data_IF_816066994696
#
_entry.id   IF_816066994696
#
_cell.length_a   1.000
_cell.length_b   1.000
_cell.length_c   1.000
_cell.angle_alpha   90.00
_cell.angle_beta   90.00
_cell.angle_gamma   90.00
#
_symmetry.space_group_name_H-M   'P 1'
#
loop_
_entity.id
_entity.type
_entity.pdbx_description
1 polymer ?
#
# COMPACT_ATOMS: atom_id res chain seq x y z
N UNK A 1 16.06 -9.40 -9.63
CA UNK A 1 14.57 -9.36 -10.44
C UNK A 1 13.67 -9.51 -9.17
N UNK A 2 13.28 -10.14 -7.88
CA UNK A 2 12.80 -9.63 -7.09
C UNK A 2 12.10 -8.60 -6.46
N UNK A 3 13.04 -7.31 -6.48
CA UNK A 3 12.83 -6.49 -5.73
C UNK A 3 12.36 -5.23 -6.91
N UNK A 4 12.28 -5.27 -8.39
CA UNK A 4 11.87 -5.02 -9.39
C UNK A 4 9.66 -5.23 -9.33
N UNK A 5 9.91 -6.47 -9.06
CA UNK A 5 8.24 -6.95 -9.29
C UNK A 5 7.76 -6.04 -7.77
N UNK A 6 8.42 -6.00 -6.49
CA UNK A 6 7.51 -5.61 -5.88
C UNK A 6 7.64 -3.81 -6.04
N UNK A 7 8.55 -3.69 -6.53
CA UNK A 7 8.28 -1.72 -6.94
C UNK A 7 7.53 -1.80 -8.33
N UNK A 8 7.17 -2.80 -8.68
CA UNK A 8 5.82 -2.41 -10.02
C UNK A 8 5.10 -3.05 -9.27
N UNK A 9 4.81 -4.04 -8.13
CA UNK A 9 3.54 -3.91 -7.56
C UNK A 9 2.75 -2.92 -6.85
N UNK A 10 3.85 -2.38 -6.29
CA UNK A 10 3.77 -0.86 -5.65
C UNK A 10 3.19 0.33 -6.37
N UNK A 11 3.82 0.34 -7.25
CA UNK A 11 3.54 1.48 -8.56
C UNK A 11 2.33 1.30 -8.93
N UNK A 12 1.65 -0.08 -9.39
CA UNK A 12 0.32 -0.63 -10.29
C UNK A 12 -0.81 -0.25 -8.82
N UNK A 13 -0.78 -0.71 -7.73
CA UNK A 13 -1.53 -0.84 -6.70
C UNK A 13 -1.92 1.05 -6.87
N UNK A 14 -0.98 1.93 -6.74
CA UNK A 14 -0.95 3.58 -6.00
C UNK A 14 -1.77 3.89 -7.56
N UNK A 15 -1.46 3.56 -8.37
CA UNK A 15 -1.79 4.07 -9.65
C UNK A 15 -3.37 3.46 -10.07
N UNK A 16 -3.64 2.13 -9.58
CA UNK A 16 -5.00 1.36 -9.95
C UNK A 16 -5.78 2.46 -8.43
N UNK A 17 -5.48 2.81 -7.50
CA UNK A 17 -5.83 3.40 -6.45
C UNK A 17 -6.14 4.69 -6.41
N UNK A 18 -5.20 5.54 -7.13
CA UNK A 18 -5.79 6.92 -7.63
C UNK A 18 -6.99 6.80 -8.76
N UNK A 19 -7.10 5.93 -9.19
CA UNK A 19 -8.12 5.83 -10.27
C UNK A 19 -9.04 5.02 -9.75
N UNK A 20 -9.36 4.17 -8.85
CA UNK A 20 -10.61 3.77 -8.15
C UNK A 20 -11.19 4.78 -7.02
N UNK A 21 -10.18 6.06 -6.68
CA UNK A 21 -10.82 6.43 -5.59
C UNK A 21 -11.44 7.79 -6.33
N UNK A 22 -11.09 8.33 -7.46
CA UNK A 22 -11.97 9.12 -8.38
C UNK A 22 -12.45 8.64 -8.34
N UNK A 23 -12.71 7.40 -9.31
CA UNK A 23 -14.16 7.05 -9.98
C UNK A 23 -15.31 6.71 -8.90
N UNK A 24 -14.88 6.15 -7.53
CA UNK A 24 -16.12 6.54 -6.65
C UNK A 24 -16.18 7.28 -6.26
N UNK A 25 -15.28 8.49 -6.26
CA UNK A 25 -16.05 9.65 -5.86
C UNK A 25 -16.89 10.43 -7.27
N UNK A 26 -16.51 10.39 -7.70
CA UNK A 26 -17.29 10.91 -9.32
C UNK A 26 -18.80 10.29 -9.42
N UNK A 27 -18.70 8.99 -8.90
CA UNK A 27 -19.89 8.23 -8.86
C UNK A 27 -20.81 8.04 -7.99
N UNK A 28 -20.20 8.59 -6.41
CA UNK A 28 -20.85 8.31 -4.90
C UNK A 28 -21.48 9.69 -4.16
N UNK A 29 -20.10 10.73 -4.54
CA UNK A 29 -20.12 11.84 -3.93
C UNK A 29 -19.49 11.59 -2.22
N UNK A 30 -17.75 11.44 -2.17
CA UNK A 30 -17.32 11.12 -0.79
C UNK A 30 -16.88 12.11 -0.61
N UNK A 31 -16.69 12.50 1.17
CA UNK A 31 -16.14 13.30 1.75
C UNK A 31 -15.01 13.67 1.00
N UNK A 32 -14.72 15.27 1.52
CA UNK A 32 -13.26 15.61 0.96
C UNK A 32 -11.99 14.79 1.64
N UNK A 33 -12.26 14.27 2.76
CA UNK A 33 -11.33 13.42 3.41
C UNK A 33 -11.19 12.22 3.23
N UNK A 34 -12.02 11.74 3.11
CA UNK A 34 -11.88 10.57 2.40
C UNK A 34 -11.08 10.38 0.99
N UNK A 35 -11.10 11.53 -0.07
CA UNK A 35 -10.78 11.49 -1.39
C UNK A 35 -9.22 11.72 -0.66
N UNK A 36 -9.16 12.88 0.47
CA UNK A 36 -7.36 13.29 0.43
C UNK A 36 -6.77 11.98 1.09
N UNK A 37 -6.79 11.60 1.69
CA UNK A 37 -6.59 10.11 2.34
C UNK A 37 -6.40 9.11 1.90
N UNK A 38 -7.12 8.99 0.34
CA UNK A 38 -6.96 7.74 -0.15
C UNK A 38 -6.00 8.23 -1.46
N UNK A 39 -6.20 9.49 -1.83
CA UNK A 39 -5.18 10.06 -2.82
C UNK A 39 -3.63 10.01 -2.62
N UNK A 40 -3.46 10.62 -1.34
CA UNK A 40 -2.12 10.70 -0.26
C UNK A 40 -2.06 9.35 -0.54
N UNK A 41 -2.37 8.16 0.17
CA UNK A 41 -2.01 7.07 0.16
C UNK A 41 -1.58 6.19 -1.33
N UNK A 42 -2.27 6.88 -2.56
CA UNK A 42 -2.54 5.88 -3.83
C UNK A 42 -0.64 6.73 -4.69
N UNK A 43 -0.36 8.21 -4.10
CA UNK A 43 0.79 8.85 -4.28
C UNK A 43 1.79 8.48 -3.68
N UNK A 44 1.99 7.80 -2.50
CA UNK A 44 2.59 7.10 -1.12
C UNK A 44 3.06 5.80 -1.85
N UNK A 45 1.99 5.08 -2.34
CA UNK A 45 2.25 4.09 -3.26
C UNK A 45 3.51 4.01 -4.33
N UNK A 46 2.68 4.84 -5.33
CA UNK A 46 3.08 5.21 -6.78
C UNK A 46 4.77 5.70 -6.13
N UNK A 47 4.63 6.53 -5.33
CA UNK A 47 6.24 7.02 -5.21
C UNK A 47 6.84 6.09 -4.47
N UNK A 48 6.65 5.32 -3.45
CA UNK A 48 7.95 4.29 -2.83
C UNK A 48 7.86 3.33 -4.24
N UNK A 49 7.05 2.79 -4.72
CA UNK A 49 7.20 1.89 -6.51
C UNK A 49 8.10 2.94 -7.11
N UNK A 50 7.82 3.82 -7.57
CA UNK A 50 9.02 4.04 -7.93
C UNK A 50 10.69 4.52 -7.86
N UNK A 51 10.63 4.88 -6.40
CA UNK A 51 11.83 5.17 -5.85
C UNK A 51 12.46 3.55 -5.76
N UNK A 52 11.21 2.27 -5.13
CA UNK A 52 11.93 1.50 -5.24
C UNK A 52 12.65 0.80 -6.62
N UNK A 53 12.24 1.18 -7.67
CA UNK A 53 12.69 0.71 -9.31
C UNK A 53 14.08 1.55 -9.59
N UNK A 54 14.03 2.38 -9.03
CA UNK A 54 15.30 3.80 -8.66
C UNK A 54 16.70 2.87 -7.14
N UNK A 55 16.31 1.77 -6.82
CA UNK A 55 17.16 0.93 -5.76
C UNK A 55 17.51 2.33 -4.53
N UNK A 56 16.13 3.00 -4.33
CA UNK A 56 15.88 3.77 -3.49
C UNK A 56 15.61 2.95 -1.94
N UNK A 57 16.50 3.13 -0.95
CA UNK A 57 16.26 2.45 0.23
C UNK A 57 15.04 3.15 1.34
N UNK A 58 14.58 4.25 1.59
CA UNK A 58 13.95 5.47 1.47
C UNK A 58 12.43 4.68 0.88
N UNK A 59 12.58 4.78 -0.12
CA UNK A 59 11.52 4.26 -1.19
C UNK A 59 11.07 2.83 -0.64
N UNK A 60 11.65 2.18 0.09
CA UNK A 60 11.08 0.50 0.31
C UNK A 60 10.55 0.71 1.66
N UNK A 61 11.22 1.64 2.69
CA UNK A 61 10.34 1.66 4.12
C UNK A 61 9.40 3.17 3.59
N UNK A 62 8.85 3.82 2.75
CA UNK A 62 7.70 3.89 2.65
C UNK A 62 6.73 3.17 1.71
N UNK A 63 7.22 2.16 1.36
CA UNK A 63 6.27 0.67 1.09
C UNK A 63 5.80 0.44 1.72
N UNK A 64 6.40 -0.10 3.40
CA UNK A 64 6.29 -1.00 4.37
C UNK A 64 4.97 0.20 4.99
N UNK A 65 5.41 1.89 5.14
CA UNK A 65 4.26 2.24 5.50
C UNK A 65 3.34 1.85 4.89
N UNK A 66 3.12 1.82 3.52
CA UNK A 66 2.24 1.81 2.79
C UNK A 66 0.99 0.31 2.99
N UNK A 67 1.86 -0.75 2.35
CA UNK A 67 0.87 -1.97 2.97
C UNK A 67 0.37 -2.07 4.53
N UNK A 68 1.67 -1.39 5.53
CA UNK A 68 0.75 -1.60 7.12
C UNK A 68 -0.64 -0.68 7.24
N UNK A 69 -0.73 0.06 6.40
CA UNK A 69 -2.14 1.18 6.38
C UNK A 69 -3.01 0.51 5.87
N UNK A 70 -3.05 -0.73 4.57
CA UNK A 70 -3.72 -1.34 4.47
C UNK A 70 -4.50 -2.50 4.93
N UNK A 71 -3.50 -2.92 5.85
CA UNK A 71 -3.89 -4.28 6.57
C UNK A 71 -5.07 -4.19 7.50
N UNK A 72 -5.12 -3.08 8.07
CA UNK A 72 -6.67 -3.22 8.50
C UNK A 72 -7.87 -2.77 8.18
N UNK A 73 -8.63 -3.23 7.76
CA UNK A 73 -10.53 -3.21 7.41
C UNK A 73 -11.27 -3.02 8.47
N UNK A 74 -12.17 -1.56 8.41
CA UNK A 74 -13.54 -1.81 9.30
C UNK A 74 -14.55 -1.46 8.31
N UNK A 75 -15.19 -2.80 8.27
CA UNK A 75 -16.24 -2.75 7.03
C UNK A 75 -17.91 -2.44 8.46
N UNK A 76 -18.37 -1.38 8.51
CA UNK A 76 -19.78 -1.21 9.33
C UNK A 76 -20.67 -1.17 8.50
N UNK A 77 -21.86 -1.40 9.16
CA UNK A 77 -22.98 -1.23 7.90
C UNK A 77 -23.58 0.45 7.93
N UNK A 78 -22.81 1.58 8.16
CA UNK A 78 -22.60 2.65 8.12
C UNK A 78 -21.76 3.29 7.53
N UNK A 79 -20.95 2.85 7.48
CA UNK A 79 -19.03 3.21 7.07
C UNK A 79 -18.10 2.16 6.68
N UNK A 80 -17.91 2.05 5.77
CA UNK A 80 -17.34 1.22 5.20
C UNK A 80 -15.57 2.59 4.86
N UNK A 81 -15.08 1.98 5.76
CA UNK A 81 -13.82 2.21 5.63
C UNK A 81 -11.93 1.21 5.51
N UNK A 82 -11.86 1.40 4.44
CA UNK A 82 -11.18 0.45 3.82
C UNK A 82 -9.90 1.24 2.76
N UNK A 83 -9.08 1.38 3.47
CA UNK A 83 -7.83 1.91 2.45
C UNK A 83 -7.56 1.05 1.25
N UNK A 84 -8.09 -0.11 1.00
CA UNK A 84 -7.90 -0.97 0.07
C UNK A 84 -7.73 0.10 -1.53
N UNK A 85 -6.42 0.22 -2.27
CA UNK A 85 -6.15 0.99 -3.29
C UNK A 85 -6.18 -0.23 -4.01
N UNK A 86 -7.35 -0.63 -4.58
CA UNK A 86 -7.59 -1.99 -6.15
C UNK A 86 -7.64 -3.40 -5.20
N UNK A 87 -6.66 -4.12 -5.78
CA UNK A 87 -6.68 -5.24 -5.55
C UNK A 87 -6.56 -5.84 -4.20
N UNK A 88 -7.76 -6.23 -3.46
CA UNK A 88 -7.39 -6.46 -2.08
C UNK A 88 -8.35 -8.53 -1.71
N UNK A 89 -7.80 -8.81 -0.68
CA UNK A 89 -7.94 -10.30 -0.26
C UNK A 89 -8.16 -9.84 1.38
N UNK A 90 -9.89 -9.91 1.36
CA UNK A 90 -10.17 -9.61 2.83
C UNK A 90 -10.15 -10.51 3.23
N UNK A 91 -9.86 -11.17 4.42
CA UNK A 91 -10.37 -12.13 5.25
C UNK A 91 -11.32 -11.31 6.35
N UNK A 92 -12.47 -11.64 6.53
CA UNK A 92 -13.12 -10.42 7.86
C UNK A 92 -14.06 -11.75 8.79
N UNK A 93 -13.88 -11.52 9.80
CA UNK A 93 -14.53 -11.66 10.75
C UNK A 93 -16.01 -11.37 10.94
N UNK A 94 -17.12 -11.71 10.70
CA UNK A 94 -18.37 -11.32 11.32
C UNK A 94 -18.95 -11.34 12.44
N UNK A 95 -18.73 -10.07 12.82
CA UNK A 95 -19.22 -10.26 14.66
C UNK A 95 -21.04 -9.86 14.45
N UNK A 96 -21.98 -10.57 14.41
CA UNK A 96 -23.30 -10.59 14.50
C UNK A 96 -23.78 -8.79 15.78
N UNK A 97 -24.28 -7.83 13.85
CA UNK A 97 -25.00 -6.57 14.60
C UNK A 97 -24.13 -5.28 14.45
N UNK A 98 -22.76 -5.58 14.68
CA UNK A 98 -21.61 -4.37 14.90
C UNK A 98 -20.48 -3.57 14.08
N UNK A 99 -20.56 -4.80 12.94
CA UNK A 99 -19.31 -4.78 11.96
C UNK A 99 -18.20 -5.81 11.52
N UNK A 100 -17.38 -5.43 10.57
CA UNK A 100 -16.79 -6.95 10.25
C UNK A 100 -15.62 -6.19 10.28
N UNK A 101 -14.40 -7.19 11.09
CA UNK A 101 -13.13 -6.66 11.05
C UNK A 101 -12.43 -6.99 10.17
N UNK A 102 -11.84 -6.48 8.82
CA UNK A 102 -11.00 -7.57 7.86
C UNK A 102 -9.62 -7.04 7.72
N UNK A 103 -8.56 -8.43 7.96
CA UNK A 103 -7.42 -8.50 7.27
C UNK A 103 -7.74 -8.43 5.81
N UNK A 104 -6.74 -7.25 4.86
CA UNK A 104 -5.74 -7.58 3.84
C UNK A 104 -4.64 -8.56 3.80
N UNK A 105 -5.15 -9.49 3.38
CA UNK A 105 -3.98 -10.52 2.99
C UNK A 105 -3.02 -10.66 1.91
N UNK A 106 -3.34 -9.74 1.27
CA UNK A 106 -2.94 -9.78 -0.24
C UNK A 106 -1.43 -8.20 0.31
N UNK A 107 -2.21 -7.39 1.14
CA UNK A 107 -1.20 -6.32 1.65
C UNK A 107 0.02 -6.88 3.28
N UNK A 108 -0.43 -8.03 3.59
CA UNK A 108 0.17 -8.64 4.68
C UNK A 108 1.06 -8.99 4.09
N UNK A 109 1.14 -10.30 3.16
CA UNK A 109 1.99 -10.75 2.37
C UNK A 109 2.81 -10.08 1.79
N UNK A 110 2.57 -8.66 0.77
CA UNK A 110 3.44 -7.53 0.38
C UNK A 110 3.90 -7.02 1.40
N UNK A 111 3.66 -6.59 2.50
CA UNK A 111 4.55 -6.76 4.22
C UNK A 111 5.41 -7.58 4.65
N UNK A 112 5.06 -8.51 4.72
CA UNK A 112 6.39 -9.10 5.03
C UNK A 112 7.46 -10.09 4.03
N UNK A 113 6.68 -10.12 2.61
CA UNK A 113 7.70 -9.77 1.39
C UNK A 113 8.76 -8.80 1.32
N UNK A 114 8.17 -7.61 1.45
CA UNK A 114 9.09 -6.22 1.35
C UNK A 114 10.04 -6.06 2.56
N UNK A 115 9.49 -6.63 3.79
CA UNK A 115 10.52 -6.54 4.48
C UNK A 115 11.64 -7.53 4.60
N UNK A 116 11.27 -8.71 4.33
CA UNK A 116 12.36 -9.77 3.84
C UNK A 116 13.32 -9.62 2.88
N UNK A 117 12.96 -8.47 1.74
CA UNK A 117 14.05 -8.03 1.07
C UNK A 117 14.79 -7.07 1.29
N UNK A 118 13.92 -5.96 2.13
CA UNK A 118 15.35 -4.39 3.18
C UNK A 118 15.91 -5.53 3.88
N UNK A 119 15.72 -6.73 4.77
CA UNK A 119 16.77 -7.17 5.26
C UNK A 119 17.59 -7.96 4.40
N UNK A 120 17.34 -8.36 3.44
CA UNK A 120 18.19 -9.25 2.62
C UNK A 120 19.41 -8.81 2.34
N UNK A 121 20.83 -9.19 2.47
CA UNK A 121 22.16 -8.83 1.78
C UNK A 121 22.19 -8.63 0.35
N UNK A 122 21.56 -9.43 -0.28
CA UNK A 122 21.19 -9.67 -1.52
C UNK A 122 20.09 -8.68 -2.32
N UNK A 123 19.83 -7.62 -1.60
CA UNK A 123 19.07 -6.31 -2.20
C UNK A 123 19.48 -4.82 -2.44
N UNK A 124 18.87 -4.79 -3.63
CA UNK A 124 18.97 -3.56 -3.99
C UNK A 124 19.17 -2.52 -3.40
N UNK A 125 18.48 -2.57 -2.03
CA UNK A 125 17.81 -1.75 -1.14
C UNK A 125 19.16 -1.57 -0.39
N UNK A 126 20.07 -2.39 -0.16
CA UNK A 126 21.61 -2.40 0.67
C UNK A 126 22.68 -1.55 0.11
N UNK A 127 22.46 -1.61 -1.26
CA UNK A 127 23.71 -0.96 -1.86
C UNK A 127 24.03 0.46 -1.87
N UNK A 128 23.09 1.25 -1.53
CA UNK A 128 22.35 2.58 -2.23
C UNK A 128 23.07 4.03 -1.14
N UNK A 129 23.50 3.70 0.11
CA UNK A 129 24.22 4.52 1.58
C UNK A 129 25.42 4.48 1.52
N UNK A 130 26.40 3.74 0.67
CA UNK A 130 27.87 3.71 0.55
C UNK A 130 28.46 4.62 -0.77
N UNK A 131 27.99 5.38 -0.78
CA UNK A 131 28.15 6.50 -1.83
C UNK A 131 28.18 8.00 -1.08
N UNK A 132 28.58 8.55 -0.40
CA UNK A 132 29.22 9.39 0.35
C UNK A 132 31.03 9.64 0.42
N UNK A 133 31.33 9.65 -1.10
CA UNK A 133 33.08 10.24 -0.93
C UNK A 133 33.04 11.61 -0.29
N UNK A 134 33.61 11.19 0.69
CA UNK A 134 33.97 13.40 1.01
C UNK A 134 34.85 14.28 -0.51
#
# INVERSE_FOLDING_TARGET
MKDKVIAVILTVHGLLGAVWTLWIASTHGNPPLFLISNLTLAVAGATAGFGCLKEKRWAAYLGLCFWAIQIVHVLTPHFQFSFTLGFNAVLSAVWYGFGQIGVNVFALVMLVWLTHRISSPDSSFHGSDATVTV
#
